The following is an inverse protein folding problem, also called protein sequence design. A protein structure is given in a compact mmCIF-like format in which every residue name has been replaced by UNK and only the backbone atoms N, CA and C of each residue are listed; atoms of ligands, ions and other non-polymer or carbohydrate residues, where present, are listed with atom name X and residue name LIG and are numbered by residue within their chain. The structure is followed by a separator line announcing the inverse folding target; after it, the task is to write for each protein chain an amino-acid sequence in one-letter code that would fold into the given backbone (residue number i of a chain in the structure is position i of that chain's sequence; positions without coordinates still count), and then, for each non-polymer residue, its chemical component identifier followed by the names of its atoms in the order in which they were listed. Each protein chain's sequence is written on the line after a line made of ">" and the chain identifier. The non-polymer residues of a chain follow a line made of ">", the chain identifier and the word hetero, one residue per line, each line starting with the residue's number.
data_IF_534901502814
#
_entry.id   IF_534901502814
#
_cell.length_a   1.000
_cell.length_b   1.000
_cell.length_c   1.000
_cell.angle_alpha   90.00
_cell.angle_beta   90.00
_cell.angle_gamma   90.00
#
_symmetry.space_group_name_H-M   'P 1'
#
loop_
_entity.id
_entity.type
_entity.pdbx_description
1 polymer ?
#
# COMPACT_ATOMS: atom_id res chain seq x y z
N UNK A 1 -10.30 15.72 17.87
CA UNK A 1 -9.21 16.29 16.51
C UNK A 1 -10.55 16.51 15.72
N UNK A 2 -10.50 17.94 14.98
CA UNK A 2 -11.06 18.19 13.87
C UNK A 2 -10.54 17.74 12.58
N UNK A 3 -10.86 16.43 12.23
CA UNK A 3 -10.61 15.82 10.97
C UNK A 3 -11.13 16.25 9.72
N UNK A 4 -12.70 17.24 9.69
CA UNK A 4 -13.36 17.70 8.73
C UNK A 4 -12.26 18.90 7.76
N UNK A 5 -11.46 19.57 8.16
CA UNK A 5 -10.37 20.79 7.79
C UNK A 5 -8.91 20.03 7.80
N UNK A 6 -8.82 18.67 8.02
CA UNK A 6 -7.17 18.07 8.01
C UNK A 6 -7.48 17.19 6.12
N UNK A 7 -6.31 17.24 6.07
CA UNK A 7 -6.16 16.64 4.33
C UNK A 7 -6.37 14.73 4.97
N UNK A 8 -6.88 14.50 3.39
CA UNK A 8 -7.13 12.89 3.62
C UNK A 8 -5.86 12.02 4.42
N UNK A 9 -4.38 12.16 3.74
CA UNK A 9 -3.26 12.20 4.44
C UNK A 9 -3.00 12.47 5.77
N UNK A 10 -3.31 13.24 5.89
CA UNK A 10 -2.92 13.75 7.71
C UNK A 10 -3.65 13.37 8.44
N UNK A 11 -4.79 13.04 7.83
CA UNK A 11 -5.79 12.26 8.86
C UNK A 11 -5.09 10.80 8.95
N UNK A 12 -4.75 9.99 7.94
CA UNK A 12 -4.21 8.78 8.40
C UNK A 12 -3.26 8.31 8.58
N UNK A 13 -2.20 9.52 8.83
CA UNK A 13 -1.31 9.68 9.84
C UNK A 13 -1.60 9.66 10.74
N UNK A 14 -2.42 10.38 11.48
CA UNK A 14 -3.05 10.61 13.00
C UNK A 14 -3.87 9.53 13.46
N UNK A 15 -4.37 8.67 12.67
CA UNK A 15 -5.09 7.37 12.85
C UNK A 15 -4.44 6.16 13.19
N UNK A 16 -3.44 6.33 12.15
CA UNK A 16 -2.09 5.12 12.89
C UNK A 16 -1.38 5.49 13.87
N UNK A 17 -1.29 6.62 14.42
CA UNK A 17 -0.19 7.32 14.99
C UNK A 17 -1.38 7.11 16.15
N UNK A 18 -2.59 7.18 16.42
CA UNK A 18 -3.48 7.05 17.84
C UNK A 18 -3.41 5.56 17.84
N UNK A 19 -3.41 4.69 16.65
CA UNK A 19 -3.50 2.89 16.58
C UNK A 19 -1.93 2.52 17.32
N UNK A 20 -1.09 3.29 16.53
CA UNK A 20 0.21 2.92 16.72
C UNK A 20 0.70 1.20 16.53
N UNK A 21 -0.37 0.92 15.01
CA UNK A 21 0.20 -0.36 14.56
C UNK A 21 -0.31 -0.32 13.36
N UNK A 22 0.48 -1.31 12.33
CA UNK A 22 0.04 -1.27 11.09
C UNK A 22 -1.42 -1.64 10.54
N UNK A 23 -1.97 -1.00 10.32
CA UNK A 23 -3.43 -1.49 9.50
C UNK A 23 -3.81 -1.95 8.14
N UNK A 24 -4.32 -2.45 7.83
CA UNK A 24 -4.52 -2.99 6.71
C UNK A 24 -5.05 -1.79 5.68
N UNK A 25 -4.63 -1.63 4.54
CA UNK A 25 -4.95 -0.42 3.91
C UNK A 25 -6.37 -0.34 3.16
N UNK A 26 -7.27 -0.67 3.45
CA UNK A 26 -8.63 -1.20 2.87
C UNK A 26 -9.35 -0.50 4.22
N UNK A 27 -8.90 -0.88 5.12
CA UNK A 27 -9.35 -0.26 7.25
C UNK A 27 -8.70 1.05 7.18
N UNK A 28 -7.90 1.42 7.01
CA UNK A 28 -7.16 2.24 6.79
C UNK A 28 -7.86 3.61 6.24
N UNK A 29 -8.45 3.29 5.18
CA UNK A 29 -8.45 4.32 3.90
C UNK A 29 -10.58 4.45 4.20
N UNK A 30 -10.93 3.59 4.68
CA UNK A 30 -12.13 3.64 5.30
C UNK A 30 -12.49 4.42 6.50
N UNK A 31 -11.50 4.13 7.13
CA UNK A 31 -11.63 4.69 8.49
C UNK A 31 -11.39 6.72 8.09
N UNK A 32 -10.26 6.46 7.18
CA UNK A 32 -10.29 8.34 6.75
C UNK A 32 -11.42 8.77 6.17
N UNK A 33 -12.09 8.10 5.37
CA UNK A 33 -13.77 8.59 4.40
C UNK A 33 -14.43 9.01 5.63
N UNK A 34 -14.62 8.16 7.16
CA UNK A 34 -15.59 8.02 8.20
C UNK A 34 -14.94 9.16 8.80
N UNK A 35 -13.48 9.38 8.88
CA UNK A 35 -13.26 10.37 9.89
C UNK A 35 -13.11 12.01 9.22
N UNK A 36 -13.24 11.89 8.24
CA UNK A 36 -13.29 13.08 7.13
C UNK A 36 -14.84 13.90 7.14
N UNK A 37 -15.67 13.11 7.01
CA UNK A 37 -17.03 13.22 6.93
C UNK A 37 -17.57 13.63 5.51
N UNK A 38 -16.40 13.98 4.15
CA UNK A 38 -16.70 14.51 3.55
C UNK A 38 -17.25 14.10 2.17
N UNK A 39 -18.15 14.43 1.67
CA UNK A 39 -19.14 13.86 0.45
C UNK A 39 -18.58 13.78 -0.25
N UNK A 40 -18.58 12.40 -0.76
CA UNK A 40 -17.90 11.52 -1.28
C UNK A 40 -18.88 10.93 -2.78
N UNK A 41 -18.56 11.75 -3.89
CA UNK A 41 -19.40 12.00 -5.17
C UNK A 41 -19.32 9.98 -5.18
N UNK A 42 -18.36 9.57 -5.42
CA UNK A 42 -17.82 7.92 -5.53
C UNK A 42 -17.12 7.30 -4.57
N UNK A 43 -17.75 5.71 -3.86
CA UNK A 43 -16.80 5.97 -2.74
C UNK A 43 -15.32 5.04 -3.63
N UNK A 44 -15.87 4.78 -4.90
CA UNK A 44 -14.24 3.70 -5.28
C UNK A 44 -12.86 4.94 -5.65
N UNK A 45 -13.54 5.90 -6.47
CA UNK A 45 -13.07 7.41 -6.56
C UNK A 45 -12.18 7.85 -5.22
N UNK A 46 -12.90 8.12 -4.38
CA UNK A 46 -12.56 8.20 -2.91
C UNK A 46 -11.37 7.54 -2.54
N UNK A 47 -11.66 5.71 -2.66
CA UNK A 47 -10.75 5.11 -2.44
C UNK A 47 -8.97 4.89 -3.69
N UNK A 48 -9.83 5.06 -4.55
CA UNK A 48 -8.55 5.54 -5.41
C UNK A 48 -7.65 6.80 -4.87
N UNK A 49 -8.51 7.36 -4.99
CA UNK A 49 -7.63 8.93 -4.28
C UNK A 49 -6.87 8.92 -3.38
N UNK A 50 -7.33 8.57 -1.99
CA UNK A 50 -6.99 8.40 -0.73
C UNK A 50 -5.65 7.15 -0.89
N UNK A 51 -5.57 5.82 -1.70
CA UNK A 51 -4.79 5.42 -2.01
C UNK A 51 -3.38 5.40 -2.44
N UNK A 52 -3.85 6.31 -3.84
CA UNK A 52 -2.70 7.49 -4.04
C UNK A 52 -1.92 8.70 -3.41
N UNK A 53 -2.83 8.96 -2.79
CA UNK A 53 -2.29 10.12 -2.01
C UNK A 53 -1.33 9.31 -0.75
N UNK A 54 -1.25 7.99 -0.07
CA UNK A 54 -0.83 7.25 1.00
C UNK A 54 0.21 7.22 0.30
N UNK A 55 0.33 6.37 -0.97
CA UNK A 55 1.51 5.82 -2.04
C UNK A 55 2.25 6.60 -1.94
N UNK A 56 2.16 8.10 -2.37
CA UNK A 56 2.99 9.51 -2.88
C UNK A 56 3.23 9.76 -1.31
N UNK A 57 3.29 9.66 -0.20
CA UNK A 57 3.53 10.51 0.96
C UNK A 57 4.42 9.32 1.55
N UNK A 58 5.56 9.92 1.81
CA UNK A 58 7.43 9.09 2.22
C UNK A 58 7.20 8.92 3.99
N UNK A 59 5.53 9.60 4.60
CA UNK A 59 5.59 9.24 5.90
C UNK A 59 5.28 8.06 6.18
N UNK A 60 4.35 7.31 5.22
CA UNK A 60 3.65 5.55 5.45
C UNK A 60 4.84 4.81 4.82
N UNK A 61 5.09 3.52 5.25
CA UNK A 61 5.70 2.46 5.36
C UNK A 61 4.60 1.53 4.82
N UNK A 62 5.23 0.23 4.06
CA UNK A 62 4.62 -0.83 3.42
C UNK A 62 4.79 -1.86 4.40
N UNK A 63 4.39 -2.58 5.35
CA UNK A 63 4.72 -3.71 6.18
C UNK A 63 4.97 -5.12 5.78
N UNK A 64 4.07 -5.36 4.23
CA UNK A 64 3.81 -6.36 4.20
C UNK A 64 1.91 -6.95 4.48
N UNK A 65 1.90 -8.09 3.58
CA UNK A 65 0.64 -8.52 3.91
C UNK A 65 -0.71 -7.38 3.51
N UNK A 66 -0.63 -6.22 2.49
CA UNK A 66 -1.16 -5.11 2.47
C UNK A 66 -1.49 -4.28 4.01
N UNK A 67 -0.57 -4.30 4.59
CA UNK A 67 -0.83 -3.49 6.06
C UNK A 67 0.29 -2.49 5.40
N UNK A 68 -0.02 -1.01 6.57
CA UNK A 68 0.58 0.23 6.11
C UNK A 68 0.91 0.47 7.58
N UNK A 69 1.60 1.19 7.70
CA UNK A 69 2.67 1.42 9.64
C UNK A 69 2.79 3.57 8.76
N UNK A 70 3.71 3.42 10.26
CA UNK A 70 4.35 4.92 9.77
C UNK A 70 6.31 5.05 9.94
N UNK A 71 6.77 5.46 8.72
CA UNK A 71 8.34 5.19 9.26
C UNK A 71 8.89 5.35 10.14
N UNK A 72 8.75 5.93 11.00
CA UNK A 72 8.97 6.73 12.23
C UNK A 72 8.75 5.43 13.23
N UNK A 73 8.01 4.68 12.75
CA UNK A 73 8.01 3.31 13.54
C UNK A 73 9.47 1.96 13.35
N UNK A 74 9.97 2.60 12.22
CA UNK A 74 11.46 1.48 11.68
C UNK A 74 12.56 2.23 12.26
N UNK A 75 13.08 1.39 13.23
CA UNK A 75 14.48 1.97 13.73
C UNK A 75 15.10 2.50 12.43
N UNK A 76 16.15 3.71 12.68
CA UNK A 76 16.88 3.76 11.34
C UNK A 76 17.78 3.08 11.10
N UNK A 77 18.07 2.57 10.03
CA UNK A 77 19.01 1.49 9.44
C UNK A 77 20.38 1.79 9.67
N UNK A 78 20.94 0.95 10.25
CA UNK A 78 22.57 1.84 11.09
C UNK A 78 23.16 1.38 9.82
N UNK A 79 23.57 1.79 8.62
CA UNK A 79 24.58 2.10 7.68
C UNK A 79 25.41 1.02 8.30
N UNK A 80 25.33 -0.17 8.07
CA UNK A 80 26.67 -1.27 7.72
C UNK A 80 26.34 -1.20 5.89
N UNK A 81 27.87 -0.78 5.47
CA UNK A 81 28.21 -0.69 4.18
C UNK A 81 28.11 -1.89 3.71
N UNK A 82 27.02 -2.43 3.41
CA UNK A 82 26.82 -3.63 3.05
C UNK A 82 26.43 -3.06 1.30
N UNK A 83 27.55 -3.21 0.37
CA UNK A 83 27.35 -3.51 -1.06
C UNK A 83 26.47 -3.79 -1.51
N UNK A 84 25.36 -3.19 -2.12
CA UNK A 84 24.74 -3.57 -3.21
C UNK A 84 24.42 -4.79 -3.44
N UNK A 85 24.67 -5.78 -2.96
CA UNK A 85 23.86 -7.14 -3.71
C UNK A 85 22.86 -7.04 -4.03
N UNK A 86 22.30 -7.17 -4.99
CA UNK A 86 21.19 -7.44 -5.99
C UNK A 86 20.87 -8.55 -5.34
N UNK A 87 19.61 -8.89 -4.83
CA UNK A 87 19.64 -10.34 -4.44
C UNK A 87 18.45 -10.31 -5.33
N UNK A 88 18.47 -10.64 -6.48
CA UNK A 88 17.45 -11.29 -7.79
C UNK A 88 16.41 -12.04 -6.99
N UNK A 89 15.21 -11.40 -6.60
CA UNK A 89 14.08 -12.58 -6.84
C UNK A 89 13.50 -12.19 -8.37
N UNK A 90 14.49 -13.12 -9.10
CA UNK A 90 13.62 -14.04 -10.07
C UNK A 90 13.88 -15.48 -9.89
N UNK A 91 12.58 -15.99 -10.08
CA UNK A 91 11.90 -17.26 -9.89
C UNK A 91 10.49 -17.04 -10.34
N UNK A 92 9.92 -16.78 -10.87
CA UNK A 92 8.15 -17.23 -11.36
C UNK A 92 8.09 -16.78 -12.25
N UNK A 93 8.99 -16.73 -13.21
CA UNK A 93 8.72 -16.54 -14.91
C UNK A 93 8.59 -18.42 -15.75
N UNK A 94 9.70 -18.97 -15.08
CA UNK A 94 9.13 -20.27 -15.85
C UNK A 94 8.49 -21.20 -16.15
N UNK A 95 7.20 -20.80 -15.35
CA UNK A 95 5.96 -21.98 -15.27
C UNK A 95 4.77 -21.29 -15.63
N UNK A 96 4.45 -19.94 -16.04
CA UNK A 96 3.66 -19.09 -16.99
C UNK A 96 3.67 -19.87 -18.60
N UNK A 97 4.76 -19.99 -18.96
CA UNK A 97 5.12 -20.13 -20.64
C UNK A 97 4.47 -21.36 -20.92
N UNK A 98 4.67 -22.46 -19.95
CA UNK A 98 4.83 -23.84 -20.71
C UNK A 98 3.32 -24.53 -20.98
N UNK A 99 2.38 -23.73 -20.34
CA UNK A 99 0.62 -23.56 -20.30
C UNK A 99 0.04 -22.81 -21.25
N UNK A 100 0.54 -21.73 -21.87
CA UNK A 100 0.27 -20.97 -22.95
C UNK A 100 0.53 -21.77 -24.06
N UNK A 101 2.04 -22.20 -24.18
CA UNK A 101 2.51 -23.09 -25.34
C UNK A 101 0.99 -24.67 -25.66
N UNK A 102 0.78 -25.17 -24.37
CA UNK A 102 -0.14 -25.92 -24.79
C UNK A 102 -1.62 -25.70 -25.06
N UNK A 103 -2.12 -24.86 -24.80
CA UNK A 103 -3.24 -24.56 -24.99
C UNK A 103 -3.43 -23.58 -26.37
N UNK A 104 -2.07 -23.73 -26.92
CA UNK A 104 -2.10 -22.93 -28.36
C UNK A 104 -2.17 -23.91 -29.97
N UNK A 105 -1.68 -25.10 -29.29
CA UNK A 105 -1.29 -26.41 -30.25
C UNK A 105 -3.03 -26.66 -30.30
N UNK A 106 -3.99 -27.00 -29.19
CA UNK A 106 -5.03 -27.80 -29.32
C UNK A 106 -6.08 -26.83 -30.21
N UNK A 107 -5.92 -26.12 -30.60
CA UNK A 107 -6.70 -25.12 -31.02
C UNK A 107 -7.09 -25.31 -32.43
N UNK A 108 -5.15 -25.63 -33.23
CA UNK A 108 -5.58 -25.74 -34.70
C UNK A 108 -5.19 -27.55 -35.11
N UNK A 109 -5.75 -28.41 -34.39
CA UNK A 109 -6.53 -29.94 -34.58
C UNK A 109 -7.88 -29.88 -34.48
#
# INVERSE_FOLDING_TARGET
>A
MDFEHMSEVDTAYHILTEKKEPMHYKDLITAVIEATHRPVQSLAMAISEIYTLINMDSRFHYEGESKWGLTEWVPPEVKRSSSRSSSGSSKTAAAKETTRKKKLESIQN
#
